data_IF_651602538507
#
_entry.id   IF_651602538507
#
_cell.length_a   1.000
_cell.length_b   1.000
_cell.length_c   1.000
_cell.angle_alpha   90.00
_cell.angle_beta   90.00
_cell.angle_gamma   90.00
#
_symmetry.space_group_name_H-M   'P 1'
#
loop_
_entity.id
_entity.type
_entity.pdbx_description
1 polymer ?
#
# COMPACT_ATOMS: atom_id res chain seq x y z
N UNK A 1 -14.92 -46.55 -4.22
CA UNK A 1 -14.66 -46.76 -2.72
C UNK A 1 -12.74 -45.81 -2.38
N UNK A 2 -13.30 -44.60 -2.23
CA UNK A 2 -12.53 -43.60 -1.85
C UNK A 2 -12.98 -42.64 -1.26
N UNK A 3 -13.33 -42.38 -0.25
CA UNK A 3 -14.02 -40.87 0.38
C UNK A 3 -12.37 -39.95 0.76
N UNK A 4 -12.34 -38.84 0.63
CA UNK A 4 -12.02 -38.12 1.02
C UNK A 4 -11.75 -37.42 2.32
N UNK A 5 -11.69 -37.49 3.21
CA UNK A 5 -12.22 -37.64 4.77
C UNK A 5 -11.39 -35.97 4.34
N UNK A 6 -12.81 -34.61 4.59
CA UNK A 6 -12.46 -33.56 4.59
C UNK A 6 -11.91 -33.49 6.55
N UNK A 7 -10.76 -33.35 6.96
CA UNK A 7 -10.53 -32.42 8.29
C UNK A 7 -9.36 -31.47 8.01
N UNK A 8 -10.15 -30.11 7.84
CA UNK A 8 -9.69 -29.14 8.04
C UNK A 8 -9.87 -28.47 9.78
N UNK A 9 -8.37 -28.68 10.56
CA UNK A 9 -8.43 -28.74 12.02
C UNK A 9 -8.96 -27.28 12.28
N UNK A 10 -10.11 -26.32 13.11
CA UNK A 10 -10.36 -25.71 13.44
C UNK A 10 -9.29 -24.63 14.20
N UNK A 11 -8.36 -25.40 14.82
CA UNK A 11 -7.30 -24.70 15.25
C UNK A 11 -6.43 -23.62 15.93
N UNK A 12 -6.55 -22.74 14.51
CA UNK A 12 -6.19 -21.22 13.95
C UNK A 12 -7.54 -20.12 14.62
N UNK A 13 -8.54 -20.75 15.06
CA UNK A 13 -9.41 -19.79 15.85
C UNK A 13 -9.23 -19.78 17.09
N UNK A 14 -9.09 -20.53 17.64
CA UNK A 14 -8.80 -20.41 19.12
C UNK A 14 -6.85 -19.63 19.50
N UNK A 15 -6.85 -20.04 18.44
CA UNK A 15 -5.17 -19.00 18.93
C UNK A 15 -5.39 -17.62 18.97
N UNK A 16 -6.44 -17.13 18.02
CA UNK A 16 -6.73 -15.67 17.86
C UNK A 16 -7.35 -15.02 18.95
N UNK A 17 -7.95 -15.98 19.44
CA UNK A 17 -8.93 -15.86 21.06
C UNK A 17 -7.90 -15.57 22.16
N UNK A 18 -6.28 -16.19 22.38
CA UNK A 18 -6.16 -16.59 22.96
C UNK A 18 -5.10 -15.44 23.00
N UNK A 19 -4.58 -15.06 22.10
CA UNK A 19 -3.57 -14.06 21.99
C UNK A 19 -4.54 -12.20 21.98
N UNK A 20 -5.96 -12.64 22.16
CA UNK A 20 -6.28 -10.89 22.70
C UNK A 20 -6.87 -11.25 24.52
N UNK A 21 -6.31 -12.06 24.67
CA UNK A 21 -6.46 -12.08 26.24
C UNK A 21 -5.79 -12.05 27.07
N UNK A 22 -4.36 -12.01 26.58
CA UNK A 22 -2.83 -11.96 26.87
C UNK A 22 -2.18 -10.96 26.83
N UNK A 23 -3.50 -9.31 27.32
CA UNK A 23 -2.83 -8.21 27.64
C UNK A 23 -1.72 -8.22 28.97
N UNK A 24 -0.56 -8.28 28.82
CA UNK A 24 -0.11 -7.93 30.19
C UNK A 24 -0.53 -6.71 31.07
N UNK A 25 -1.24 -7.20 32.39
CA UNK A 25 -1.74 -6.17 33.28
C UNK A 25 -0.39 -5.60 33.60
N UNK A 26 0.05 -4.27 33.44
CA UNK A 26 1.02 -3.19 33.34
C UNK A 26 0.94 -2.61 35.06
N UNK A 27 1.56 -3.30 35.18
CA UNK A 27 1.35 -2.54 37.35
C UNK A 27 1.64 -1.21 37.31
N UNK A 28 0.90 -0.36 38.79
CA UNK A 28 0.86 0.48 39.12
C UNK A 28 2.51 1.29 39.08
N UNK A 29 2.46 2.55 38.43
CA UNK A 29 3.53 3.23 38.69
C UNK A 29 2.88 5.07 38.20
N UNK A 30 2.18 5.56 39.83
CA UNK A 30 1.35 6.34 39.81
C UNK A 30 2.21 7.69 40.30
N UNK A 31 2.68 8.60 38.83
CA UNK A 31 3.51 9.71 38.68
C UNK A 31 2.28 10.44 38.39
N UNK A 32 1.59 11.62 38.92
CA UNK A 32 1.50 12.34 38.62
C UNK A 32 1.54 13.49 37.29
N UNK A 33 0.39 13.76 36.45
CA UNK A 33 0.29 14.47 35.72
C UNK A 33 -1.17 14.78 35.10
N UNK A 34 -2.13 15.86 35.56
CA UNK A 34 -3.61 15.73 35.33
C UNK A 34 -3.96 15.57 34.11
N UNK A 35 -5.07 15.25 33.51
CA UNK A 35 -5.65 14.41 32.18
C UNK A 35 -5.29 15.85 31.03
N UNK A 36 -4.55 15.21 30.24
CA UNK A 36 -4.59 15.80 29.02
C UNK A 36 -5.01 14.97 28.26
N UNK A 37 -5.96 15.60 27.64
CA UNK A 37 -6.68 15.05 26.62
C UNK A 37 -5.59 14.22 25.60
N UNK A 38 -6.32 12.65 25.18
CA UNK A 38 -5.10 12.36 23.68
C UNK A 38 -5.10 13.39 22.71
N UNK A 39 -6.06 14.33 22.54
CA UNK A 39 -5.93 15.37 21.23
C UNK A 39 -4.83 16.46 21.19
N UNK A 40 -4.60 15.92 23.01
CA UNK A 40 -2.86 16.88 23.15
C UNK A 40 -1.81 16.66 22.82
N UNK A 41 -1.94 14.82 23.20
CA UNK A 41 -0.62 14.35 23.07
C UNK A 41 -0.54 14.14 21.38
N UNK A 42 -1.84 14.31 20.93
CA UNK A 42 -1.70 14.03 19.34
C UNK A 42 -1.42 14.96 18.42
N UNK A 43 -1.72 16.49 19.12
CA UNK A 43 -1.34 17.81 18.81
C UNK A 43 0.48 17.92 18.67
N UNK A 44 0.65 17.49 20.33
CA UNK A 44 1.93 17.62 20.24
C UNK A 44 3.19 16.79 19.26
N UNK A 45 2.72 15.50 19.06
CA UNK A 45 3.26 14.71 18.23
C UNK A 45 3.16 15.57 16.03
N UNK A 46 2.30 15.99 16.31
CA UNK A 46 2.13 16.83 14.54
C UNK A 46 2.79 17.89 14.83
N UNK A 47 3.18 18.48 16.53
CA UNK A 47 4.04 19.85 16.06
C UNK A 47 5.77 20.14 16.28
N UNK A 48 5.93 18.96 16.88
CA UNK A 48 7.75 18.32 16.75
C UNK A 48 8.00 17.92 15.00
N UNK A 49 8.40 19.01 14.42
CA UNK A 49 9.07 18.81 13.18
C UNK A 49 9.94 19.87 12.40
N UNK A 50 11.14 20.43 13.19
CA UNK A 50 11.26 21.34 12.51
C UNK A 50 11.81 21.21 11.16
N UNK A 51 11.34 22.07 10.03
CA UNK A 51 11.92 22.70 8.63
C UNK A 51 12.14 21.50 7.75
N UNK A 52 10.67 21.34 6.42
CA UNK A 52 10.61 21.06 5.48
C UNK A 52 8.82 21.63 5.21
N UNK A 53 9.08 22.68 5.00
CA UNK A 53 8.19 23.67 3.95
C UNK A 53 8.26 23.53 2.66
N UNK A 54 7.14 22.28 2.48
CA UNK A 54 6.51 22.43 1.20
C UNK A 54 5.44 23.00 0.94
N UNK A 55 5.83 24.17 -0.22
CA UNK A 55 5.04 25.24 -0.89
C UNK A 55 4.14 24.47 -1.50
N UNK A 56 2.53 24.53 -0.62
CA UNK A 56 1.78 24.44 -1.45
C UNK A 56 1.44 25.67 -2.38
N UNK A 57 2.09 24.89 -3.94
CA UNK A 57 1.96 26.12 -5.08
C UNK A 57 0.53 25.44 -5.85
N UNK A 58 -0.75 26.09 -5.54
CA UNK A 58 -1.55 25.94 -6.47
C UNK A 58 -1.32 26.35 -7.90
N UNK A 59 -0.83 26.36 -8.97
CA UNK A 59 -0.54 26.77 -9.85
C UNK A 59 -1.01 26.15 -11.66
N UNK A 60 -1.99 26.33 -12.19
CA UNK A 60 -2.28 26.00 -13.65
C UNK A 60 -2.25 25.28 -14.50
N UNK A 61 -3.47 24.77 -15.03
CA UNK A 61 -3.35 23.68 -16.03
C UNK A 61 -2.48 24.27 -17.16
N UNK A 62 -1.61 23.80 -18.06
CA UNK A 62 -1.15 23.90 -18.52
C UNK A 62 -1.55 22.67 -19.67
N UNK A 63 -2.01 22.45 -20.79
CA UNK A 63 -2.04 21.28 -21.32
C UNK A 63 -1.21 21.47 -22.39
N UNK A 64 -1.04 19.81 -22.70
CA UNK A 64 0.21 19.14 -23.53
C UNK A 64 1.41 19.30 -22.95
N UNK A 65 1.73 18.27 -21.91
CA UNK A 65 3.55 17.55 -21.96
C UNK A 65 3.21 16.53 -21.44
N UNK A 66 3.80 15.36 -22.25
CA UNK A 66 4.05 14.02 -22.07
C UNK A 66 3.69 13.59 -20.84
N UNK A 67 2.54 12.90 -20.52
CA UNK A 67 2.41 12.58 -18.74
C UNK A 67 3.25 11.65 -18.41
N UNK A 68 4.33 12.85 -17.46
CA UNK A 68 5.26 12.18 -16.99
C UNK A 68 4.49 11.16 -15.56
N UNK A 69 5.33 10.12 -15.14
CA UNK A 69 5.24 9.55 -13.70
C UNK A 69 5.92 10.19 -12.42
N UNK A 70 5.04 10.53 -11.81
CA UNK A 70 5.22 10.97 -10.82
C UNK A 70 5.88 10.28 -9.60
N UNK A 71 7.06 10.64 -9.06
CA UNK A 71 7.19 9.64 -7.50
C UNK A 71 6.41 10.51 -6.71
N UNK A 72 5.70 9.40 -5.55
CA UNK A 72 4.71 9.85 -4.66
C UNK A 72 5.17 9.07 -3.42
N UNK A 73 6.20 7.90 -3.41
CA UNK A 73 6.51 7.62 -2.61
C UNK A 73 8.10 7.14 -2.86
N UNK A 74 8.85 6.13 -1.60
CA UNK A 74 10.07 5.74 -2.06
C UNK A 74 10.47 5.30 -0.78
N UNK A 75 10.68 3.40 -0.85
CA UNK A 75 11.58 2.54 0.00
C UNK A 75 13.20 2.35 -0.42
N UNK A 76 13.40 1.59 0.78
CA UNK A 76 14.75 0.87 0.20
C UNK A 76 14.79 -0.38 -0.79
N UNK A 77 13.74 -0.67 -1.25
CA UNK A 77 13.73 -1.72 -2.04
C UNK A 77 12.99 -1.51 -3.30
N UNK A 78 11.92 0.00 -3.38
CA UNK A 78 10.75 0.00 -4.29
C UNK A 78 10.61 1.67 -4.49
N UNK A 79 10.37 1.77 -5.81
CA UNK A 79 9.75 3.95 -5.88
C UNK A 79 8.78 3.32 -6.24
N UNK A 80 7.46 4.36 -5.96
CA UNK A 80 6.03 4.25 -5.52
C UNK A 80 5.59 5.78 -6.72
N UNK A 81 5.27 5.49 -7.98
CA UNK A 81 4.86 6.38 -8.92
C UNK A 81 3.40 6.77 -9.29
N UNK A 82 3.07 7.53 -10.06
CA UNK A 82 1.37 8.08 -10.13
C UNK A 82 1.28 8.11 -11.66
N UNK A 83 0.60 7.94 -12.27
CA UNK A 83 0.69 8.30 -13.84
C UNK A 83 -0.87 9.96 -13.59
N UNK A 84 -0.18 10.85 -13.43
CA UNK A 84 -0.56 11.70 -13.44
C UNK A 84 -2.39 11.87 -14.11
N UNK A 85 -3.48 12.48 -13.48
CA UNK A 85 -4.52 12.00 -14.12
C UNK A 85 -5.44 10.76 -14.00
N UNK A 86 -4.97 9.77 -14.02
CA UNK A 86 -5.51 8.25 -13.31
C UNK A 86 -5.50 7.95 -12.16
N UNK A 87 -6.31 7.06 -11.51
CA UNK A 87 -6.54 6.87 -10.53
C UNK A 87 -4.77 5.66 -10.16
N UNK A 88 -4.33 5.48 -10.83
CA UNK A 88 -3.33 4.27 -11.16
C UNK A 88 -2.04 4.34 -10.32
N UNK A 89 -1.36 3.72 -9.64
CA UNK A 89 0.29 3.68 -9.16
C UNK A 89 0.87 2.38 -9.22
N UNK A 90 2.01 2.64 -9.51
CA UNK A 90 3.05 1.95 -10.00
C UNK A 90 4.05 1.37 -9.17
N UNK A 91 4.00 0.19 -8.23
CA UNK A 91 5.22 -0.15 -7.45
C UNK A 91 6.08 -0.56 -8.32
N UNK A 92 7.35 0.23 -8.34
CA UNK A 92 8.94 -0.72 -9.12
C UNK A 92 10.08 -0.65 -8.46
N UNK A 93 10.09 -2.48 -8.41
CA UNK A 93 10.97 -2.64 -7.55
C UNK A 93 12.65 -2.45 -7.83
N UNK A 94 13.66 -1.63 -7.33
CA UNK A 94 14.98 -1.47 -7.23
C UNK A 94 15.57 -2.33 -7.23
N UNK A 95 15.10 -3.96 -6.68
CA UNK A 95 16.20 -5.37 -6.74
C UNK A 95 15.28 -6.14 -7.50
N UNK A 96 15.83 -7.41 -7.13
CA UNK A 96 15.28 -8.35 -8.23
C UNK A 96 15.03 -9.41 -7.26
N UNK A 97 13.33 -8.83 -6.51
CA UNK A 97 13.22 -9.62 -5.39
C UNK A 97 11.49 -9.53 -6.36
N UNK A 98 11.37 -10.24 -7.46
CA UNK A 98 9.95 -10.54 -8.62
C UNK A 98 8.88 -11.36 -7.43
N UNK A 99 9.56 -12.51 -6.71
CA UNK A 99 8.72 -13.11 -5.89
C UNK A 99 7.91 -12.61 -4.80
N UNK A 100 8.62 -11.60 -4.03
CA UNK A 100 8.23 -10.73 -3.34
C UNK A 100 6.77 -9.70 -3.69
N UNK A 101 7.08 -9.46 -5.02
CA UNK A 101 6.35 -8.64 -5.40
C UNK A 101 4.78 -9.35 -6.16
N UNK A 102 5.16 -10.92 -6.81
CA UNK A 102 4.46 -11.52 -7.12
C UNK A 102 3.76 -12.14 -5.65
N UNK A 103 4.10 -12.38 -4.96
CA UNK A 103 3.29 -12.34 -4.14
C UNK A 103 2.84 -10.85 -3.31
N UNK A 104 2.50 -10.04 -3.38
CA UNK A 104 1.75 -8.86 -2.82
C UNK A 104 1.09 -8.84 -3.61
N UNK A 105 0.89 -8.91 -5.30
CA UNK A 105 -0.22 -9.33 -6.35
C UNK A 105 -0.65 -10.27 -5.93
N UNK A 106 -0.63 -11.44 -5.62
CA UNK A 106 -1.23 -13.07 -5.54
C UNK A 106 -2.11 -13.05 -4.18
N UNK A 107 -1.58 -11.84 -3.05
CA UNK A 107 -2.26 -11.98 -1.63
C UNK A 107 -3.30 -10.50 -1.97
N UNK A 108 -3.15 -9.74 -2.63
CA UNK A 108 -4.23 -9.03 -2.95
C UNK A 108 -5.29 -9.26 -4.16
N UNK A 109 -4.89 -10.45 -5.08
CA UNK A 109 -6.22 -10.80 -5.71
C UNK A 109 -6.88 -11.82 -4.93
N UNK A 110 -6.06 -12.59 -3.96
CA UNK A 110 -7.53 -12.96 -2.68
C UNK A 110 -8.38 -12.41 -2.31
N UNK A 111 -7.45 -11.06 -1.54
CA UNK A 111 -7.95 -9.93 -0.45
C UNK A 111 -9.50 -9.72 -1.49
N UNK A 112 -9.28 -9.26 -3.45
CA UNK A 112 -10.32 -8.82 -3.89
C UNK A 112 -11.45 -10.12 -3.84
N UNK A 113 -10.91 -11.10 -4.14
CA UNK A 113 -12.17 -12.15 -4.72
C UNK A 113 -12.95 -12.57 -3.03
N UNK A 114 -12.26 -12.64 -2.50
CA UNK A 114 -12.65 -12.61 -0.90
C UNK A 114 -13.86 -11.80 -1.14
N UNK A 115 -13.86 -10.39 -0.95
CA UNK A 115 -14.87 -8.99 -0.88
C UNK A 115 -15.56 -9.25 -1.65
N UNK A 116 -15.61 -9.24 -3.26
CA UNK A 116 -16.26 -9.76 -4.36
C UNK A 116 -17.34 -11.03 -4.06
N UNK A 117 -16.75 -12.08 -3.11
CA UNK A 117 -17.18 -12.85 -2.95
C UNK A 117 -18.58 -12.80 -1.70
N UNK A 118 -18.32 -12.18 -0.42
CA UNK A 118 -19.20 -11.83 0.56
C UNK A 118 -20.00 -10.55 -0.47
N UNK A 119 -19.63 -9.86 -0.84
CA UNK A 119 -20.52 -8.60 -1.22
C UNK A 119 -22.00 -8.98 -2.07
N UNK A 120 -21.86 -10.41 -2.95
CA UNK A 120 -23.37 -11.27 -3.32
C UNK A 120 -24.40 -11.34 -2.01
N UNK A 121 -23.29 -11.61 -0.40
CA UNK A 121 -24.53 -11.80 0.59
C UNK A 121 -24.98 -10.58 1.39
N UNK A 122 -23.72 -10.17 1.39
CA UNK A 122 -24.01 -8.88 2.35
C UNK A 122 -23.38 -7.79 1.62
N UNK A 123 -24.48 -6.48 1.23
CA UNK A 123 -23.72 -5.20 0.73
C UNK A 123 -22.84 -4.66 1.46
N UNK A 124 -21.88 -5.04 1.43
CA UNK A 124 -20.73 -4.56 1.83
C UNK A 124 -20.16 -3.02 1.03
N UNK A 125 -20.19 -2.36 2.03
CA UNK A 125 -19.95 -0.58 1.99
C UNK A 125 -18.24 -0.32 1.74
N UNK A 126 -17.25 -1.35 1.88
CA UNK A 126 -16.16 -1.36 1.82
C UNK A 126 -15.42 -1.68 0.19
N UNK A 127 -15.25 -0.73 -0.50
CA UNK A 127 -14.27 -0.78 -1.86
C UNK A 127 -12.72 -0.78 -1.30
N UNK A 128 -12.58 -1.94 -2.35
CA UNK A 128 -11.03 -2.70 -1.96
C UNK A 128 -10.44 -2.53 -3.19
N UNK A 129 -8.91 -1.28 -2.97
CA UNK A 129 -8.17 -1.08 -4.13
C UNK A 129 -7.83 -2.16 -4.77
N UNK A 130 -7.75 -1.79 -6.33
CA UNK A 130 -7.54 -3.08 -7.46
C UNK A 130 -5.96 -3.39 -7.76
N UNK A 131 -5.70 -4.75 -8.04
CA UNK A 131 -4.59 -4.71 -8.67
C UNK A 131 -5.04 -5.46 -10.30
N UNK A 132 -4.37 -4.23 -11.10
CA UNK A 132 -4.78 -4.53 -12.12
C UNK A 132 -3.41 -5.47 -13.01
N UNK A 133 -2.29 -4.71 -12.85
CA UNK A 133 -1.38 -5.73 -13.75
C UNK A 133 0.05 -6.00 -13.11
N UNK A 134 0.59 -7.07 -13.07
CA UNK A 134 2.02 -7.37 -12.88
C UNK A 134 2.54 -7.02 -14.14
N UNK A 135 3.71 -6.58 -14.37
CA UNK A 135 4.93 -6.48 -15.23
C UNK A 135 6.34 -6.39 -15.37
N UNK A 136 6.92 -7.69 -15.55
CA UNK A 136 7.94 -8.60 -15.26
C UNK A 136 8.81 -7.10 -16.65
N UNK A 137 10.44 -7.39 -16.59
CA UNK A 137 11.13 -6.97 -17.15
C UNK A 137 11.54 -6.62 -18.48
N UNK A 138 10.22 -8.04 -19.15
CA UNK A 138 10.41 -8.44 -20.64
C UNK A 138 8.96 -7.95 -21.25
N UNK A 139 8.08 -7.41 -20.38
CA UNK A 139 7.13 -7.25 -20.60
C UNK A 139 6.55 -5.40 -21.41
N UNK A 140 5.81 -6.09 -22.31
CA UNK A 140 5.51 -4.75 -23.77
C UNK A 140 5.29 -3.46 -22.66
N UNK A 141 4.64 -3.16 -21.44
CA UNK A 141 4.28 -2.42 -20.82
C UNK A 141 5.57 -1.41 -21.00
N UNK A 142 6.90 -2.08 -20.79
CA UNK A 142 8.06 -0.74 -20.88
C UNK A 142 8.44 -0.46 -22.09
N UNK A 143 7.84 -0.84 -23.18
CA UNK A 143 7.91 -0.66 -24.68
C UNK A 143 7.77 0.90 -24.99
N UNK A 144 6.07 1.27 -24.25
CA UNK A 144 5.57 2.41 -24.36
C UNK A 144 6.21 3.51 -22.94
N UNK A 145 5.94 2.77 -21.61
CA UNK A 145 6.55 3.40 -20.68
C UNK A 145 7.98 3.66 -19.83
N UNK A 146 8.64 3.18 -20.42
CA UNK A 146 9.70 3.35 -19.98
C UNK A 146 10.20 4.79 -20.12
N UNK A 147 10.33 5.92 -21.19
CA UNK A 147 10.92 6.93 -20.98
C UNK A 147 9.97 7.99 -20.47
N UNK A 148 8.83 7.70 -19.95
CA UNK A 148 7.93 8.66 -19.05
C UNK A 148 8.39 8.26 -17.50
N UNK A 149 9.34 7.55 -17.17
CA UNK A 149 9.93 7.62 -15.74
C UNK A 149 10.87 8.78 -15.82
N UNK A 150 11.22 8.72 -14.42
CA UNK A 150 12.60 9.78 -14.05
C UNK A 150 13.51 8.75 -14.28
N UNK A 151 14.82 9.56 -15.08
CA UNK A 151 15.78 8.80 -15.15
C UNK A 151 17.08 9.70 -14.55
N UNK A 152 16.86 8.84 -13.06
CA UNK A 152 18.06 9.57 -11.95
C UNK A 152 19.21 8.20 -11.67
N UNK A 153 20.31 8.78 -10.76
CA UNK A 153 21.51 7.87 -10.30
C UNK A 153 20.98 7.02 -9.58
N UNK A 154 20.05 7.02 -8.91
CA UNK A 154 19.49 5.77 -7.96
C UNK A 154 18.21 5.01 -8.38
N UNK A 155 17.97 5.64 -9.20
CA UNK A 155 16.71 5.25 -10.08
C UNK A 155 17.20 4.87 -12.02
N UNK A 156 17.90 3.96 -12.29
CA UNK A 156 18.42 4.24 -13.43
C UNK A 156 17.19 3.86 -14.33
N UNK A 157 16.93 4.66 -15.33
CA UNK A 157 15.99 4.15 -16.61
C UNK A 157 16.04 2.93 -16.52
N UNK A 158 15.54 1.89 -16.51
CA UNK A 158 15.69 0.25 -17.13
C UNK A 158 14.49 -0.34 -16.68
N UNK A 159 13.74 -1.14 -17.88
CA UNK A 159 12.73 -2.17 -17.46
C UNK A 159 13.21 -3.26 -16.02
N UNK A 160 11.90 -3.31 -15.24
CA UNK A 160 12.10 -4.15 -13.47
C UNK A 160 11.03 -4.56 -13.53
N UNK A 161 10.87 -5.12 -12.68
CA UNK A 161 9.47 -5.86 -11.80
C UNK A 161 8.47 -4.72 -11.32
N UNK A 162 7.43 -4.71 -11.80
CA UNK A 162 6.47 -3.96 -11.17
C UNK A 162 5.00 -3.96 -11.06
N UNK A 163 4.25 -3.20 -10.21
CA UNK A 163 2.96 -3.52 -10.12
C UNK A 163 1.97 -2.56 -10.03
N UNK A 164 1.26 -2.72 -10.56
CA UNK A 164 0.07 -1.45 -11.26
C UNK A 164 -1.26 -1.87 -10.33
N UNK A 165 -1.46 -0.63 -9.63
CA UNK A 165 -2.88 -0.85 -8.64
C UNK A 165 -2.95 0.50 -8.66
N UNK A 166 -4.56 0.39 -8.02
CA UNK A 166 -5.61 1.83 -7.72
C UNK A 166 -4.77 1.91 -6.62
N UNK A 167 -4.60 3.69 -6.52
CA UNK A 167 -4.12 4.42 -5.50
C UNK A 167 -4.98 4.94 -4.31
N UNK A 168 -4.91 4.89 -3.19
CA UNK A 168 -6.14 5.18 -2.01
C UNK A 168 -5.32 6.59 -1.58
N UNK A 169 -6.56 7.56 -2.16
CA UNK A 169 -6.28 8.68 -1.92
C UNK A 169 -5.90 8.89 -0.33
N UNK A 170 -5.74 10.06 0.72
CA UNK A 170 -5.61 10.08 1.63
C UNK A 170 -6.73 10.54 1.90
N UNK A 171 -7.36 10.01 3.67
CA UNK A 171 -8.68 10.36 3.98
C UNK A 171 -9.03 11.68 3.76
N UNK A 172 -10.01 12.87 3.86
CA UNK A 172 -10.09 13.95 3.88
C UNK A 172 -10.25 14.47 5.30
#
# INVERSE_FOLDING_TARGET
>A
MFTLDTDEDPSWVTDLEAALQDDPKTGDDKRKNGPQSSQAILQQLMTTNPGASLSSSISGHQPSVCQVYREIGSSANSKLFEQTGTPWAFKVLLIDEAIKLWNNYTMQMRIYDSFDGVDKFFKTAVAVPRVVRFANRTSEFWRTNLMLLPDDPQFPRQPRNLLCMERIPPPP
#
